data_IF_720496514161
#
_entry.id   IF_720496514161
#
_cell.length_a   1.000
_cell.length_b   1.000
_cell.length_c   1.000
_cell.angle_alpha   90.00
_cell.angle_beta   90.00
_cell.angle_gamma   90.00
#
_symmetry.space_group_name_H-M   'P 1'
#
loop_
_entity.id
_entity.type
_entity.pdbx_description
1 polymer ?
#
# COMPACT_ATOMS: atom_id res chain seq x y z
N UNK A 1 6.49 1.58 -26.27
CA UNK A 1 6.45 -0.15 -26.18
C UNK A 1 6.90 -0.22 -24.85
N UNK A 2 6.72 -1.06 -24.51
CA UNK A 2 6.62 -1.84 -23.06
C UNK A 2 8.40 -2.22 -23.63
N UNK A 3 9.52 -1.89 -22.82
CA UNK A 3 11.17 -2.66 -22.61
C UNK A 3 11.25 -3.65 -22.19
N UNK A 4 10.82 -4.88 -22.65
CA UNK A 4 11.22 -6.28 -22.12
C UNK A 4 12.97 -6.14 -21.75
N UNK A 5 13.10 -6.50 -20.21
CA UNK A 5 14.19 -6.98 -19.66
C UNK A 5 14.35 -8.37 -19.15
N UNK A 6 15.53 -9.14 -19.43
CA UNK A 6 15.70 -10.29 -18.89
C UNK A 6 16.58 -10.50 -17.76
N UNK A 7 15.77 -10.85 -16.65
CA UNK A 7 16.37 -10.69 -15.81
C UNK A 7 16.83 -12.07 -14.83
N UNK A 8 18.04 -12.64 -14.72
CA UNK A 8 19.03 -13.93 -13.95
C UNK A 8 18.93 -13.69 -12.30
N UNK A 9 17.96 -14.89 -11.87
CA UNK A 9 17.84 -15.22 -10.52
C UNK A 9 18.54 -16.74 -10.46
N UNK A 10 18.92 -16.96 -9.09
CA UNK A 10 19.46 -18.38 -9.15
C UNK A 10 17.82 -19.14 -8.65
N UNK A 11 17.94 -20.16 -8.25
CA UNK A 11 16.78 -21.26 -8.60
C UNK A 11 16.23 -20.96 -7.01
N UNK A 12 17.13 -20.92 -5.79
CA UNK A 12 16.57 -20.20 -4.54
C UNK A 12 15.31 -19.50 -4.76
N UNK A 13 16.09 -18.34 -5.59
CA UNK A 13 15.14 -16.91 -5.47
C UNK A 13 13.96 -17.26 -6.35
N UNK A 14 14.34 -18.33 -7.24
CA UNK A 14 13.24 -18.71 -8.28
C UNK A 14 11.80 -18.83 -7.51
N UNK A 15 12.15 -20.29 -6.43
CA UNK A 15 11.60 -21.01 -5.75
C UNK A 15 10.52 -19.76 -4.80
N UNK A 16 11.55 -18.91 -3.74
CA UNK A 16 10.80 -17.93 -3.43
C UNK A 16 9.77 -17.68 -4.07
N UNK A 17 10.03 -16.74 -5.10
CA UNK A 17 9.31 -15.69 -5.83
C UNK A 17 8.05 -16.62 -6.26
N UNK A 18 8.34 -17.72 -6.67
CA UNK A 18 6.76 -19.07 -6.70
C UNK A 18 5.72 -18.69 -5.64
N UNK A 19 6.22 -19.11 -4.47
CA UNK A 19 5.76 -19.39 -3.06
C UNK A 19 4.75 -17.44 -2.82
N UNK A 20 5.78 -16.75 -3.11
CA UNK A 20 5.07 -15.16 -2.88
C UNK A 20 3.51 -14.95 -4.06
N UNK A 21 4.75 -15.48 -4.95
CA UNK A 21 3.37 -15.15 -6.25
C UNK A 21 1.88 -15.80 -5.90
N UNK A 22 2.49 -17.42 -5.26
CA UNK A 22 1.27 -18.27 -5.18
C UNK A 22 0.10 -17.74 -3.79
N UNK A 23 1.13 -16.94 -2.85
CA UNK A 23 0.50 -16.35 -2.04
C UNK A 23 -0.76 -15.09 -2.39
N UNK A 24 -0.04 -14.22 -3.21
CA UNK A 24 -0.94 -12.95 -3.98
C UNK A 24 -2.22 -13.84 -4.90
N UNK A 25 -1.79 -14.56 -5.60
CA UNK A 25 -2.71 -15.97 -6.12
C UNK A 25 -4.12 -15.91 -5.41
N UNK A 26 -4.15 -16.21 -4.31
CA UNK A 26 -5.20 -16.94 -3.63
C UNK A 26 -5.68 -15.76 -2.77
N UNK A 27 -4.84 -14.87 -2.20
CA UNK A 27 -5.24 -13.47 -1.97
C UNK A 27 -6.57 -12.39 -2.80
N UNK A 28 -6.07 -12.50 -4.04
CA UNK A 28 -6.54 -11.76 -5.13
C UNK A 28 -7.65 -12.40 -5.81
N UNK A 29 -7.35 -13.95 -6.19
CA UNK A 29 -8.05 -14.77 -6.64
C UNK A 29 -7.88 -14.40 -8.11
N UNK A 30 -6.88 -13.61 -8.75
CA UNK A 30 -6.72 -13.79 -10.14
C UNK A 30 -4.89 -14.79 -10.59
N UNK A 31 -4.88 -14.75 -11.71
CA UNK A 31 -3.44 -15.65 -12.04
C UNK A 31 -2.49 -14.59 -11.67
N UNK A 32 -1.27 -15.01 -11.10
CA UNK A 32 -0.09 -13.93 -10.95
C UNK A 32 1.46 -14.28 -11.60
N UNK A 33 1.63 -13.87 -12.22
CA UNK A 33 3.37 -13.71 -12.77
C UNK A 33 4.31 -13.26 -12.18
N UNK A 34 5.60 -13.64 -12.39
CA UNK A 34 6.73 -13.14 -12.14
C UNK A 34 6.45 -11.46 -11.78
N UNK A 35 6.57 -10.84 -13.06
CA UNK A 35 6.56 -9.47 -13.33
C UNK A 35 5.61 -9.19 -12.38
N UNK A 36 3.94 -9.35 -11.87
CA UNK A 36 3.08 -8.78 -10.94
C UNK A 36 3.63 -9.21 -9.70
N UNK A 37 4.50 -10.79 -9.21
CA UNK A 37 4.93 -10.35 -8.32
C UNK A 37 6.39 -9.66 -8.01
N UNK A 38 6.96 -9.53 -8.83
CA UNK A 38 8.45 -9.05 -8.62
C UNK A 38 7.40 -7.41 -8.16
N UNK A 39 6.62 -6.32 -8.93
CA UNK A 39 5.99 -4.96 -8.70
C UNK A 39 5.15 -4.96 -7.67
N UNK A 40 4.80 -5.90 -7.12
CA UNK A 40 4.34 -6.09 -5.19
C UNK A 40 5.13 -5.91 -4.68
N UNK A 41 6.88 -6.85 -4.71
CA UNK A 41 7.50 -6.38 -3.45
C UNK A 41 8.24 -5.34 -3.66
N UNK A 42 8.58 -4.79 -5.35
CA UNK A 42 9.00 -3.54 -5.38
C UNK A 42 8.05 -2.43 -4.27
N UNK A 43 6.56 -2.71 -5.15
CA UNK A 43 5.51 -1.61 -4.34
C UNK A 43 6.07 -1.51 -2.45
N UNK A 44 5.91 -3.23 -2.34
CA UNK A 44 6.55 -3.06 -0.92
C UNK A 44 7.15 -2.50 0.13
N UNK A 45 8.24 -2.62 -0.89
CA UNK A 45 9.87 -2.63 -0.30
C UNK A 45 9.83 -0.82 -0.31
N UNK A 46 9.29 -0.24 -1.79
CA UNK A 46 9.18 1.50 -1.51
C UNK A 46 7.90 1.87 -0.17
N UNK A 47 6.77 1.14 -0.27
CA UNK A 47 6.12 1.90 0.62
C UNK A 47 6.56 1.58 2.53
N UNK A 48 7.50 0.50 2.47
CA UNK A 48 7.92 0.42 3.90
C UNK A 48 8.22 1.69 4.16
N UNK A 49 9.03 2.39 3.17
CA UNK A 49 9.77 3.20 3.47
C UNK A 49 9.17 4.67 3.23
N UNK A 50 7.99 4.75 3.11
CA UNK A 50 8.12 6.74 3.11
C UNK A 50 7.84 7.26 4.89
N UNK A 51 9.20 7.01 5.62
CA UNK A 51 9.46 7.65 6.61
C UNK A 51 9.17 8.86 6.68
N UNK A 52 9.11 9.93 5.71
CA UNK A 52 9.08 11.17 5.59
C UNK A 52 7.19 11.74 5.50
N UNK A 53 6.19 10.33 4.98
CA UNK A 53 4.84 10.66 5.20
C UNK A 53 5.00 9.94 6.78
N UNK A 54 5.51 9.21 7.46
CA UNK A 54 5.30 8.07 9.03
C UNK A 54 5.84 9.84 9.90
N UNK A 55 6.53 10.77 9.66
CA UNK A 55 7.31 11.69 9.85
C UNK A 55 6.38 12.98 9.97
N UNK A 56 5.75 13.31 8.97
CA UNK A 56 4.67 14.01 8.94
C UNK A 56 3.45 13.91 9.38
N UNK A 57 2.82 12.69 9.60
CA UNK A 57 1.31 12.52 10.01
C UNK A 57 1.90 12.51 11.56
N UNK A 58 2.57 12.09 12.15
CA UNK A 58 3.11 12.22 13.44
C UNK A 58 3.43 13.74 14.08
N UNK A 59 3.68 14.57 13.13
CA UNK A 59 4.15 15.95 13.28
C UNK A 59 2.83 16.67 14.11
N UNK A 60 3.18 17.00 15.21
CA UNK A 60 2.70 18.29 16.34
C UNK A 60 1.66 19.28 15.42
N UNK A 61 0.73 19.60 15.22
CA UNK A 61 -0.11 20.62 14.23
C UNK A 61 -0.39 21.32 16.02
N UNK A 62 0.29 22.77 15.06
CA UNK A 62 0.40 23.95 16.12
C UNK A 62 -1.06 24.77 15.52
N UNK A 63 -1.23 25.81 16.84
CA UNK A 63 -2.28 26.70 16.73
C UNK A 63 -3.69 25.70 16.42
N UNK A 64 -3.94 24.53 17.01
CA UNK A 64 -5.55 24.33 16.59
C UNK A 64 -6.00 23.87 17.78
N UNK A 65 -7.38 24.20 17.36
CA UNK A 65 -8.44 23.96 18.46
C UNK A 65 -8.94 22.57 18.05
N UNK A 66 -8.74 21.56 19.20
CA UNK A 66 -9.30 20.03 19.09
C UNK A 66 -10.60 20.07 19.24
N UNK A 67 -11.39 20.83 19.83
CA UNK A 67 -12.85 20.81 19.94
C UNK A 67 -13.74 21.32 18.38
N UNK A 68 -13.42 22.05 18.23
CA UNK A 68 -13.73 22.82 16.28
C UNK A 68 -13.56 21.61 15.32
N UNK A 69 -12.18 20.69 15.34
CA UNK A 69 -12.17 20.22 14.72
C UNK A 69 -12.74 18.72 14.83
N UNK A 70 -13.23 18.42 15.71
CA UNK A 70 -13.70 17.27 16.76
C UNK A 70 -15.20 17.46 16.19
N UNK A 71 -15.78 18.61 16.21
CA UNK A 71 -16.83 19.13 16.28
C UNK A 71 -17.47 19.30 14.39
N UNK A 72 -16.27 19.50 13.69
CA UNK A 72 -17.14 19.45 11.99
C UNK A 72 -16.62 18.03 11.89
N UNK A 73 -15.85 17.05 12.59
CA UNK A 73 -15.01 15.40 12.15
C UNK A 73 -17.08 14.68 12.33
N UNK A 74 -17.61 15.03 13.74
CA UNK A 74 -18.95 14.40 14.08
C UNK A 74 -19.96 15.32 13.04
N UNK A 75 -20.06 16.81 12.72
CA UNK A 75 -20.69 16.67 11.95
C UNK A 75 -21.01 16.27 10.48
N UNK A 76 -19.78 15.97 10.04
CA UNK A 76 -19.54 15.67 8.45
C UNK A 76 -20.40 13.96 8.78
N UNK A 77 -19.87 13.57 9.43
CA UNK A 77 -20.36 12.15 9.38
C UNK A 77 -21.78 11.69 9.94
N UNK A 78 -22.25 12.50 10.35
CA UNK A 78 -23.81 12.63 10.68
C UNK A 78 -24.55 13.02 9.29
N UNK A 79 -23.85 13.69 8.70
CA UNK A 79 -24.30 14.12 6.84
C UNK A 79 -23.88 12.85 5.92
N UNK A 80 -23.08 12.09 6.35
CA UNK A 80 -23.11 11.03 5.82
C UNK A 80 -24.08 9.78 6.07
N UNK A 81 -24.38 9.23 7.46
CA UNK A 81 -25.14 8.43 7.97
C UNK A 81 -26.55 9.34 7.30
N UNK A 82 -26.88 10.08 7.46
CA UNK A 82 -27.89 10.83 6.62
C UNK A 82 -28.65 10.65 5.41
N UNK A 83 -27.33 10.53 4.45
CA UNK A 83 -27.53 10.52 3.27
C UNK A 83 -27.96 9.01 2.45
N UNK A 84 -27.80 8.03 3.38
CA UNK A 84 -28.07 6.52 3.13
C UNK A 84 -29.86 6.24 3.38
#
# INVERSE_FOLDING_TARGET
>A
MLKITTITIDDKTKEELLKVAAQLQIKRKEKINYDTAIKFLLENYNKKKDKRKFIKACQKVRDINVEDVLNELYLERKKDESSF
#
